data_IF_956212555150
#
_entry.id   IF_956212555150
#
_cell.length_a   1.000
_cell.length_b   1.000
_cell.length_c   1.000
_cell.angle_alpha   90.00
_cell.angle_beta   90.00
_cell.angle_gamma   90.00
#
_symmetry.space_group_name_H-M   'P 1'
#
loop_
_entity.id
_entity.type
_entity.pdbx_description
1 polymer ?
#
# COMPACT_ATOMS: atom_id res chain seq x y z
N UNK A 1 -27.49 7.10 5.97
CA UNK A 1 -26.60 6.94 5.21
C UNK A 1 -25.79 5.92 5.45
N UNK A 2 -25.63 5.44 5.49
CA UNK A 2 -24.45 4.94 6.37
C UNK A 2 -23.52 4.92 5.74
N UNK A 3 -22.95 5.21 6.37
CA UNK A 3 -21.57 5.01 5.26
C UNK A 3 -21.05 4.23 6.30
N UNK A 4 -21.27 2.84 5.54
CA UNK A 4 -20.16 1.86 5.65
C UNK A 4 -19.22 2.67 4.86
N UNK A 5 -17.98 2.55 5.87
CA UNK A 5 -16.90 2.44 5.40
C UNK A 5 -17.18 1.93 4.16
N UNK A 6 -16.04 2.13 3.31
CA UNK A 6 -15.68 1.32 2.48
C UNK A 6 -15.30 0.00 2.42
N UNK A 7 -16.49 -0.78 1.68
CA UNK A 7 -15.97 -1.79 1.85
C UNK A 7 -15.29 -2.26 0.31
N UNK A 8 -14.40 -3.17 0.65
CA UNK A 8 -13.78 -3.67 -0.57
C UNK A 8 -14.46 -4.27 -1.71
N UNK A 9 -14.31 -3.37 -2.69
CA UNK A 9 -15.12 -4.15 -3.98
C UNK A 9 -14.15 -5.23 -4.89
N UNK A 10 -14.75 -5.93 -5.86
CA UNK A 10 -13.75 -6.82 -6.78
C UNK A 10 -13.46 -5.72 -7.61
N UNK A 11 -13.71 -4.51 -7.66
CA UNK A 11 -13.37 -3.81 -8.72
C UNK A 11 -12.00 -2.81 -8.05
N UNK A 12 -11.87 -3.11 -6.44
CA UNK A 12 -10.52 -2.25 -6.65
C UNK A 12 -9.76 -3.33 -6.02
N UNK A 13 -10.03 -4.96 -6.01
CA UNK A 13 -8.95 -5.59 -6.50
C UNK A 13 -8.49 -5.89 -7.77
N UNK A 14 -9.26 -5.76 -8.62
CA UNK A 14 -8.54 -5.66 -9.79
C UNK A 14 -7.88 -4.67 -10.34
N UNK A 15 -8.51 -3.54 -10.25
CA UNK A 15 -7.18 -2.17 -10.13
C UNK A 15 -6.23 -2.20 -9.72
N UNK A 16 -6.00 -3.13 -8.45
CA UNK A 16 -4.97 -3.00 -7.42
C UNK A 16 -3.90 -3.97 -8.29
N UNK A 17 -4.56 -5.23 -8.81
CA UNK A 17 -3.45 -6.02 -9.76
C UNK A 17 -3.28 -5.60 -10.77
N UNK A 18 -4.20 -4.85 -11.52
CA UNK A 18 -3.78 -3.83 -12.57
C UNK A 18 -2.60 -3.19 -12.90
N UNK A 19 -2.31 -2.33 -11.59
CA UNK A 19 -1.64 -1.38 -10.90
C UNK A 19 -0.34 -2.50 -11.12
N UNK A 20 -0.53 -3.71 -10.05
CA UNK A 20 0.75 -4.16 -10.04
C UNK A 20 1.76 -4.94 -11.97
N UNK A 21 0.47 -5.32 -12.58
CA UNK A 21 0.90 -5.54 -13.04
C UNK A 21 1.79 -4.37 -14.27
N UNK A 22 1.51 -3.23 -14.03
CA UNK A 22 1.67 -1.99 -14.76
C UNK A 22 3.02 -1.84 -14.34
N UNK A 23 3.37 -1.95 -13.26
CA UNK A 23 4.65 -1.33 -12.16
C UNK A 23 5.72 -2.03 -13.02
N UNK A 24 6.56 -1.68 -13.40
CA UNK A 24 7.50 -1.95 -14.75
C UNK A 24 8.39 -2.46 -13.41
N UNK A 25 9.94 -2.91 -13.68
CA UNK A 25 10.52 -3.15 -13.21
C UNK A 25 11.71 -2.49 -12.52
N UNK A 26 11.71 -1.46 -13.89
CA UNK A 26 12.09 -0.23 -13.69
C UNK A 26 11.13 0.90 -12.76
N UNK A 27 10.36 0.87 -12.19
CA UNK A 27 9.24 1.75 -11.17
C UNK A 27 10.29 2.72 -10.81
N UNK A 28 10.01 3.67 -10.78
CA UNK A 28 10.68 4.37 -9.92
C UNK A 28 10.04 4.17 -7.92
N UNK A 29 10.60 4.86 -7.54
CA UNK A 29 10.50 4.53 -5.73
C UNK A 29 9.24 4.98 -4.91
N UNK A 30 8.98 6.35 -6.23
CA UNK A 30 7.62 7.08 -5.70
C UNK A 30 6.64 6.09 -6.55
N UNK A 31 6.85 5.36 -7.35
CA UNK A 31 5.69 4.81 -7.71
C UNK A 31 5.11 3.15 -7.34
N UNK A 32 6.66 2.93 -6.49
CA UNK A 32 6.03 1.67 -5.77
C UNK A 32 5.50 1.97 -4.28
N UNK A 33 5.78 3.18 -3.74
CA UNK A 33 5.37 3.39 -2.58
C UNK A 33 4.12 3.54 -3.04
N UNK A 34 3.75 4.52 -3.89
CA UNK A 34 1.80 4.72 -3.95
C UNK A 34 1.28 3.30 -4.18
N UNK A 35 2.10 2.18 -5.10
CA UNK A 35 1.55 0.90 -5.04
C UNK A 35 1.20 0.24 -4.27
N UNK A 36 2.06 0.45 -3.54
CA UNK A 36 2.03 -0.16 -1.61
C UNK A 36 1.24 0.39 -0.84
N UNK A 37 1.33 1.53 -1.01
CA UNK A 37 0.50 2.19 0.36
C UNK A 37 -0.96 1.97 -0.57
N UNK A 38 -1.21 1.90 -1.69
CA UNK A 38 -3.19 1.47 -2.06
C UNK A 38 -2.83 0.11 -1.50
N UNK A 39 -2.05 -1.00 -2.23
CA UNK A 39 -2.34 -1.97 -1.46
C UNK A 39 -2.44 -2.75 0.04
N UNK A 40 -1.52 -1.85 0.99
CA UNK A 40 -1.56 -1.32 2.76
C UNK A 40 -3.31 -1.17 2.74
N UNK A 41 -3.73 -0.20 2.52
CA UNK A 41 -4.88 0.47 2.72
C UNK A 41 -5.92 -0.51 2.28
N UNK A 42 -6.33 -1.37 1.12
CA UNK A 42 -6.82 -2.32 0.62
C UNK A 42 -7.01 -3.88 1.57
N UNK A 43 -5.99 -3.93 1.94
CA UNK A 43 -5.61 -4.97 3.12
C UNK A 43 -5.98 -4.32 4.22
N UNK A 44 -6.23 -3.54 4.92
CA UNK A 44 -6.53 -3.15 6.19
C UNK A 44 -8.07 -3.12 6.02
N UNK A 45 -8.90 -2.57 5.44
CA UNK A 45 -10.15 -2.52 4.55
C UNK A 45 -10.33 -4.24 4.85
N UNK A 46 -9.51 -4.50 4.18
CA UNK A 46 -10.54 -6.31 4.17
C UNK A 46 -10.34 -6.83 5.57
N UNK A 47 -9.39 -6.48 6.54
CA UNK A 47 -9.24 -6.85 7.61
C UNK A 47 -10.22 -6.63 8.53
N UNK A 48 -10.67 -5.01 8.30
CA UNK A 48 -11.84 -4.88 8.90
C UNK A 48 -12.96 -6.01 8.68
N UNK A 49 -13.24 -6.22 7.58
CA UNK A 49 -14.27 -6.74 6.89
C UNK A 49 -14.53 -8.08 7.35
N UNK A 50 -13.10 -8.57 7.39
CA UNK A 50 -13.08 -10.21 8.20
C UNK A 50 -12.85 -10.39 9.66
N UNK A 51 -12.07 -9.50 10.36
CA UNK A 51 -12.15 -9.08 11.81
C UNK A 51 -11.11 -10.29 12.21
N UNK A 52 -10.29 -10.64 11.37
CA UNK A 52 -9.16 -11.84 12.37
C UNK A 52 -8.26 -11.40 12.22
N UNK A 53 -7.31 -12.25 13.01
CA UNK A 53 -6.21 -11.80 13.71
C UNK A 53 -5.09 -11.68 12.37
N UNK A 54 -5.27 -13.40 11.47
CA UNK A 54 -4.56 -12.77 10.61
C UNK A 54 -4.30 -12.06 9.29
N UNK A 55 -5.52 -11.27 9.17
CA UNK A 55 -5.71 -10.54 8.03
C UNK A 55 -5.48 -9.34 8.33
N UNK A 56 -5.31 -9.30 9.80
CA UNK A 56 -4.68 -7.81 10.33
C UNK A 56 -3.44 -7.92 10.31
N UNK A 57 -2.39 -9.06 10.77
CA UNK A 57 -1.05 -9.06 10.81
C UNK A 57 -0.38 -9.07 9.24
N UNK A 58 -1.55 -9.02 8.04
CA UNK A 58 -0.80 -8.94 6.84
C UNK A 58 -1.18 -7.20 6.24
N UNK A 59 -2.42 -6.73 7.07
CA UNK A 59 -2.27 -5.54 6.63
C UNK A 59 -1.20 -4.93 7.52
N UNK A 60 -1.01 -5.40 8.62
CA UNK A 60 0.19 -4.67 9.53
C UNK A 60 1.74 -4.37 8.60
N UNK A 61 2.24 -5.74 8.34
CA UNK A 61 3.31 -6.13 7.79
C UNK A 61 2.97 -5.22 6.45
N UNK A 62 2.35 -5.08 5.54
CA UNK A 62 1.59 -4.54 4.13
C UNK A 62 2.17 -2.79 4.59
N UNK A 63 1.66 -2.00 5.67
CA UNK A 63 2.16 -0.81 6.16
C UNK A 63 3.50 -1.06 6.33
N UNK A 64 4.01 -1.66 7.42
CA UNK A 64 5.60 -1.75 7.56
C UNK A 64 6.32 -2.00 6.38
N UNK A 65 6.31 -2.36 5.54
CA UNK A 65 6.93 -2.39 3.96
C UNK A 65 6.89 -1.04 3.48
N UNK A 66 5.50 -0.42 3.27
CA UNK A 66 5.27 0.74 2.87
C UNK A 66 6.12 2.18 3.66
N UNK A 67 6.57 1.92 4.85
CA UNK A 67 7.01 3.03 5.92
C UNK A 67 8.72 2.84 5.49
N UNK A 68 8.94 1.38 5.25
CA UNK A 68 10.24 1.55 4.97
C UNK A 68 10.38 1.70 3.81
N UNK A 69 9.70 1.90 2.72
CA UNK A 69 10.20 2.36 1.10
C UNK A 69 10.00 3.96 1.50
N UNK A 70 9.06 4.14 2.25
CA UNK A 70 9.25 5.74 2.48
C UNK A 70 10.20 6.19 3.07
N UNK A 71 10.80 5.94 4.11
CA UNK A 71 12.13 6.22 5.13
C UNK A 71 13.26 5.92 3.95
N UNK A 72 13.20 5.10 2.89
CA UNK A 72 13.97 4.75 1.96
C UNK A 72 14.12 6.26 0.96
N UNK A 73 12.94 6.62 0.46
CA UNK A 73 12.78 7.78 -0.21
C UNK A 73 13.14 8.94 0.73
N UNK A 74 13.02 9.07 2.14
CA UNK A 74 13.28 10.18 2.50
C UNK A 74 14.98 10.81 2.91
N UNK A 75 15.54 9.13 3.31
CA UNK A 75 16.92 9.59 3.08
C UNK A 75 17.83 9.53 2.04
N UNK A 76 16.75 8.85 0.87
CA UNK A 76 18.27 9.60 -0.47
C UNK A 76 17.47 10.85 -0.64
N UNK A 77 16.65 11.54 -0.68
CA UNK A 77 16.21 13.00 -0.91
C UNK A 77 16.76 13.71 0.11
N UNK A 78 17.02 13.65 1.32
CA UNK A 78 17.61 13.81 2.26
C UNK A 78 19.60 13.95 2.36
N UNK A 79 19.85 12.77 1.69
CA UNK A 79 21.67 12.84 1.29
C UNK A 79 21.55 13.40 0.13
N UNK A 80 20.89 13.75 -0.92
CA UNK A 80 20.37 15.12 -2.11
C UNK A 80 21.05 16.26 -1.65
N UNK A 81 19.85 16.42 -0.60
CA UNK A 81 19.72 17.96 -0.31
C UNK A 81 20.53 18.03 0.11
N UNK A 82 21.31 17.23 1.17
CA UNK A 82 22.63 17.68 2.14
C UNK A 82 23.64 18.26 1.39
N UNK A 83 23.82 17.63 -0.11
CA UNK A 83 25.07 18.23 -0.70
C UNK A 83 25.33 19.41 -1.61
#
# INVERSE_FOLDING_TARGET
MTDQPARVTPGEISALLEQARQLAPGASLDERIAYHARKADLLSRIAQELGTIEAADVAADAWSYTAALCRRADATAGTEAGR
#
